data_IF_373253630140
#
_entry.id   IF_373253630140
#
_cell.length_a   1.000
_cell.length_b   1.000
_cell.length_c   1.000
_cell.angle_alpha   90.00
_cell.angle_beta   90.00
_cell.angle_gamma   90.00
#
_symmetry.space_group_name_H-M   'P 1'
#
loop_
_entity.id
_entity.type
_entity.pdbx_description
1 polymer ?
#
# COMPACT_ATOMS: atom_id res chain seq x y z
N UNK A 1 -18.37 -55.04 7.59
CA UNK A 1 -18.57 -53.75 6.60
C UNK A 1 -19.86 -52.79 6.84
N UNK A 2 -19.16 -51.46 7.70
CA UNK A 2 -20.22 -50.03 7.61
C UNK A 2 -19.05 -49.03 8.08
N UNK A 3 -18.39 -48.39 7.00
CA UNK A 3 -18.00 -47.45 6.94
C UNK A 3 -18.30 -46.29 7.03
N UNK A 4 -17.06 -45.43 8.18
CA UNK A 4 -17.49 -43.94 8.78
C UNK A 4 -17.74 -43.01 7.59
N UNK A 5 -18.77 -42.47 7.52
CA UNK A 5 -19.03 -41.72 6.63
C UNK A 5 -18.90 -39.71 7.51
N UNK A 6 -16.83 -39.72 6.58
CA UNK A 6 -16.87 -38.61 7.04
C UNK A 6 -16.96 -37.58 6.51
N UNK A 7 -18.11 -36.53 6.93
CA UNK A 7 -18.80 -35.39 6.21
C UNK A 7 -17.45 -34.15 6.17
N UNK A 8 -16.77 -33.89 5.36
CA UNK A 8 -16.17 -32.69 5.06
C UNK A 8 -16.54 -31.43 4.84
N UNK A 9 -17.10 -31.19 6.30
CA UNK A 9 -17.38 -29.83 6.37
C UNK A 9 -16.31 -28.67 5.86
N UNK A 10 -16.77 -27.96 4.38
CA UNK A 10 -15.88 -26.71 4.22
C UNK A 10 -15.86 -25.67 5.16
N UNK A 11 -14.80 -25.52 4.90
CA UNK A 11 -14.17 -24.00 5.95
C UNK A 11 -15.33 -22.99 5.84
N UNK A 12 -15.69 -22.09 6.89
CA UNK A 12 -16.93 -21.02 6.74
C UNK A 12 -16.55 -20.26 6.12
N UNK A 13 -15.17 -19.84 5.51
CA UNK A 13 -14.11 -18.88 4.69
C UNK A 13 -14.58 -19.34 3.09
N UNK A 14 -14.59 -20.23 3.06
CA UNK A 14 -14.32 -20.91 1.37
C UNK A 14 -15.43 -21.46 0.94
N UNK A 15 -17.14 -21.45 1.31
CA UNK A 15 -18.06 -21.07 1.08
C UNK A 15 -18.75 -19.64 0.46
N UNK A 16 -18.63 -19.45 -0.58
CA UNK A 16 -19.03 -17.55 -1.18
C UNK A 16 -20.20 -17.21 -0.96
N UNK A 17 -21.07 -18.22 -0.24
CA UNK A 17 -22.53 -17.74 0.56
C UNK A 17 -22.13 -17.10 1.61
N UNK A 18 -21.11 -17.57 2.52
CA UNK A 18 -20.91 -16.84 3.57
C UNK A 18 -19.80 -15.59 3.61
N UNK A 19 -18.94 -15.45 2.54
CA UNK A 19 -18.36 -14.37 2.08
C UNK A 19 -19.24 -13.36 1.98
N UNK A 20 -20.20 -13.41 1.04
CA UNK A 20 -21.13 -12.72 1.04
C UNK A 20 -21.83 -12.07 2.14
N UNK A 21 -22.46 -12.80 2.72
CA UNK A 21 -22.86 -11.85 4.06
C UNK A 21 -21.76 -11.36 4.89
N UNK A 22 -20.54 -11.79 4.91
CA UNK A 22 -19.63 -11.01 5.65
C UNK A 22 -19.36 -9.86 5.36
N UNK A 23 -19.55 -9.62 3.64
CA UNK A 23 -19.29 -8.51 2.74
C UNK A 23 -20.21 -7.88 3.30
N UNK A 24 -21.88 -8.16 3.14
CA UNK A 24 -22.64 -7.59 3.72
C UNK A 24 -22.93 -6.57 4.92
N UNK A 25 -22.46 -7.76 5.86
CA UNK A 25 -22.44 -7.36 7.03
C UNK A 25 -20.88 -5.82 7.22
N UNK A 26 -20.35 -6.23 7.15
CA UNK A 26 -18.69 -4.86 6.81
C UNK A 26 -19.55 -4.05 5.75
N UNK A 27 -20.75 -3.89 5.07
CA UNK A 27 -20.94 -2.71 4.85
C UNK A 27 -22.15 -2.17 5.36
N UNK A 28 -22.62 -3.04 6.22
CA UNK A 28 -23.83 -2.15 6.63
C UNK A 28 -23.54 -1.32 8.07
N UNK A 29 -24.44 -0.75 8.30
CA UNK A 29 -24.09 0.49 9.61
C UNK A 29 -23.90 -0.08 11.27
N UNK A 30 -24.40 -2.15 11.61
CA UNK A 30 -23.99 -2.89 12.21
C UNK A 30 -22.45 -3.14 12.05
N UNK A 31 -21.77 -3.25 10.86
CA UNK A 31 -20.41 -3.56 10.49
C UNK A 31 -19.26 -3.18 11.34
N UNK A 32 -18.18 -3.22 12.00
CA UNK A 32 -17.31 -2.32 12.94
C UNK A 32 -16.57 -1.54 11.56
N UNK A 33 -16.22 -0.60 12.48
CA UNK A 33 -15.56 0.71 11.34
C UNK A 33 -14.32 0.32 10.82
N UNK A 34 -13.76 0.88 9.70
CA UNK A 34 -13.17 0.43 8.45
C UNK A 34 -11.43 0.18 8.63
N UNK A 35 -11.30 0.91 10.22
CA UNK A 35 -10.23 0.81 10.70
C UNK A 35 -9.73 -0.89 11.51
N UNK A 36 -11.05 -0.91 12.01
CA UNK A 36 -10.73 -2.37 13.13
C UNK A 36 -11.62 -3.02 12.26
N UNK A 37 -11.97 -3.21 10.83
CA UNK A 37 -11.64 -4.34 9.77
C UNK A 37 -10.29 -4.51 9.52
N UNK A 38 -9.32 -3.29 8.86
CA UNK A 38 -7.80 -3.31 8.28
C UNK A 38 -6.89 -3.94 9.65
N UNK A 39 -7.50 -3.93 11.09
CA UNK A 39 -6.38 -4.19 12.04
C UNK A 39 -6.94 -5.95 12.62
N UNK A 40 -8.00 -6.01 11.91
CA UNK A 40 -8.98 -8.00 12.09
C UNK A 40 -7.87 -8.24 10.72
N UNK A 41 -8.06 -7.77 9.38
CA UNK A 41 -7.06 -8.36 8.00
C UNK A 41 -5.56 -8.37 8.37
N UNK A 42 -4.79 -7.70 9.04
CA UNK A 42 -3.86 -7.46 9.28
C UNK A 42 -3.38 -8.76 10.56
N UNK A 43 -4.52 -9.14 11.45
CA UNK A 43 -4.20 -10.01 12.58
C UNK A 43 -4.23 -11.70 11.60
N UNK A 44 -5.39 -11.55 11.26
CA UNK A 44 -5.83 -12.72 10.53
C UNK A 44 -4.46 -13.08 8.92
N UNK A 45 -3.84 -11.74 8.19
CA UNK A 45 -2.71 -12.37 7.89
C UNK A 45 -1.45 -12.92 8.89
N UNK A 46 -1.09 -12.30 10.07
CA UNK A 46 -0.08 -12.55 10.56
C UNK A 46 -0.27 -13.90 11.17
N UNK A 47 -1.61 -14.61 11.19
CA UNK A 47 -1.62 -15.59 11.64
C UNK A 47 -1.80 -16.56 10.33
N UNK A 48 -1.78 -16.08 9.50
CA UNK A 48 -1.90 -17.06 7.88
C UNK A 48 -0.55 -16.96 7.31
N UNK A 49 0.41 -16.65 8.13
CA UNK A 49 1.54 -16.29 7.61
C UNK A 49 2.46 -17.37 8.91
N UNK A 50 2.17 -18.06 9.75
CA UNK A 50 2.62 -18.47 10.77
C UNK A 50 2.99 -19.71 10.07
N UNK A 51 3.72 -20.35 9.85
CA UNK A 51 3.76 -22.35 9.72
C UNK A 51 3.95 -23.21 10.52
N UNK A 52 2.78 -23.99 10.30
CA UNK A 52 2.26 -24.85 11.10
C UNK A 52 3.69 -25.74 12.09
N UNK A 53 4.52 -25.59 11.81
CA UNK A 53 6.10 -25.76 12.97
C UNK A 53 6.05 -25.26 14.09
N UNK A 54 5.40 -23.32 13.77
CA UNK A 54 6.08 -22.92 14.93
C UNK A 54 4.64 -22.99 16.39
N UNK A 55 3.80 -23.68 16.03
CA UNK A 55 2.99 -23.94 16.64
C UNK A 55 3.11 -24.34 17.95
N UNK A 56 4.02 -25.44 17.65
CA UNK A 56 4.56 -26.27 19.05
C UNK A 56 5.40 -25.73 19.73
N UNK A 57 6.15 -24.72 20.04
CA UNK A 57 7.00 -24.58 20.41
C UNK A 57 7.30 -22.91 20.73
N UNK A 58 6.15 -22.68 22.03
CA UNK A 58 5.57 -21.18 22.76
C UNK A 58 6.50 -21.54 24.25
N UNK A 59 6.84 -22.34 24.81
CA UNK A 59 7.58 -22.61 25.69
C UNK A 59 8.61 -22.76 26.03
N UNK A 60 9.84 -22.28 24.95
CA UNK A 60 11.13 -22.58 25.66
C UNK A 60 11.71 -21.53 24.45
N UNK A 61 12.61 -20.51 25.54
CA UNK A 61 13.51 -19.51 24.46
C UNK A 61 14.81 -20.06 24.38
N UNK A 62 15.16 -20.13 23.20
CA UNK A 62 16.38 -20.42 22.40
C UNK A 62 17.70 -19.67 22.74
N UNK A 63 18.14 -19.62 23.23
CA UNK A 63 19.67 -18.65 23.56
C UNK A 63 20.52 -19.88 22.67
N UNK A 64 20.97 -18.92 21.57
CA UNK A 64 22.20 -18.92 20.81
C UNK A 64 23.48 -19.53 21.70
N UNK A 65 23.82 -20.79 21.02
CA UNK A 65 25.06 -20.90 22.21
C UNK A 65 26.54 -20.05 21.36
N UNK A 66 27.13 -20.06 22.39
CA UNK A 66 28.96 -19.70 22.01
C UNK A 66 29.39 -20.30 20.53
N UNK A 67 29.00 -21.51 20.53
CA UNK A 67 29.73 -21.93 19.41
C UNK A 67 28.73 -21.68 17.68
N UNK A 68 27.44 -21.12 18.55
CA UNK A 68 27.28 -20.72 17.12
C UNK A 68 27.68 -19.31 16.48
N UNK A 69 27.80 -18.35 17.42
CA UNK A 69 28.58 -17.40 17.09
C UNK A 69 29.87 -17.15 16.79
N UNK A 70 30.65 -18.40 17.36
CA UNK A 70 32.07 -18.30 16.68
C UNK A 70 31.96 -18.54 14.84
N UNK A 71 31.31 -19.61 14.79
CA UNK A 71 31.09 -19.98 13.50
C UNK A 71 30.42 -18.78 12.65
N UNK A 72 29.71 -17.58 12.95
CA UNK A 72 29.43 -16.76 12.41
C UNK A 72 30.93 -15.27 12.10
N UNK A 73 31.80 -15.21 12.86
CA UNK A 73 32.81 -15.02 12.92
C UNK A 73 33.97 -15.38 12.34
N UNK A 74 34.07 -16.69 11.35
CA UNK A 74 34.85 -17.19 11.16
C UNK A 74 34.34 -17.38 9.58
N UNK A 75 33.53 -17.16 9.46
CA UNK A 75 32.62 -16.94 7.30
C UNK A 75 32.95 -15.63 7.03
N UNK A 76 33.57 -14.41 7.77
CA UNK A 76 33.60 -13.44 7.57
C UNK A 76 35.39 -12.80 6.59
N UNK A 77 35.77 -13.97 6.56
CA UNK A 77 37.59 -14.23 5.78
C UNK A 77 37.70 -15.09 4.75
N UNK A 78 36.98 -14.98 3.52
CA UNK A 78 37.15 -15.83 2.42
C UNK A 78 36.84 -15.12 1.00
N UNK A 79 38.25 -13.88 1.27
CA UNK A 79 39.04 -13.71 0.07
C UNK A 79 39.01 -14.93 -0.84
N UNK A 80 38.65 -15.48 -1.46
CA UNK A 80 38.80 -16.61 -2.52
C UNK A 80 37.81 -17.09 -3.19
N UNK A 81 37.69 -15.98 -4.85
CA UNK A 81 38.18 -16.56 -6.04
C UNK A 81 37.36 -15.68 -6.84
N UNK A 82 37.49 -13.95 -7.04
CA UNK A 82 37.03 -13.37 -7.99
C UNK A 82 37.91 -13.03 -9.03
N UNK A 83 39.14 -12.94 -9.19
CA UNK A 83 40.27 -12.90 -9.82
C UNK A 83 40.64 -13.48 -11.13
N UNK A 84 39.73 -14.32 -11.68
CA UNK A 84 39.24 -15.43 -13.15
C UNK A 84 38.45 -14.32 -13.25
N UNK A 85 37.53 -14.44 -12.92
CA UNK A 85 35.92 -13.60 -13.95
C UNK A 85 35.97 -11.77 -14.90
N UNK A 86 37.00 -11.55 -13.88
CA UNK A 86 37.56 -9.86 -13.96
C UNK A 86 38.25 -9.69 -15.34
N UNK A 87 39.81 -10.68 -15.18
CA UNK A 87 40.90 -11.20 -16.38
C UNK A 87 39.95 -11.89 -18.06
N UNK A 88 38.91 -12.35 -17.46
CA UNK A 88 38.18 -13.13 -18.73
C UNK A 88 37.21 -11.99 -19.30
N UNK A 89 36.80 -10.74 -18.21
CA UNK A 89 35.54 -9.70 -18.96
C UNK A 89 37.02 -8.64 -19.52
N UNK A 90 38.33 -8.47 -19.35
CA UNK A 90 39.24 -7.79 -19.68
C UNK A 90 39.35 -8.09 -21.10
N UNK A 91 39.50 -9.36 -21.19
CA UNK A 91 40.06 -10.34 -22.35
C UNK A 91 38.66 -10.03 -23.31
N UNK A 92 37.74 -10.30 -22.99
CA UNK A 92 36.57 -10.10 -23.83
C UNK A 92 36.11 -8.41 -24.42
N UNK A 93 36.13 -7.71 -23.20
CA UNK A 93 35.90 -6.12 -23.69
C UNK A 93 37.33 -5.84 -24.32
N UNK A 94 38.51 -6.58 -24.47
CA UNK A 94 39.63 -6.00 -25.38
C UNK A 94 39.23 -6.76 -26.80
N UNK A 95 38.83 -7.69 -27.26
CA UNK A 95 38.50 -8.18 -27.98
C UNK A 95 36.90 -7.46 -28.65
N UNK A 96 36.53 -6.92 -28.40
CA UNK A 96 35.05 -6.43 -28.72
C UNK A 96 35.63 -4.81 -28.90
N UNK A 97 36.58 -4.33 -28.08
CA UNK A 97 37.30 -3.22 -28.65
C UNK A 97 38.14 -3.29 -30.44
N UNK A 98 38.46 -4.43 -30.13
CA UNK A 98 39.49 -4.44 -31.41
C UNK A 98 38.26 -4.89 -32.71
N UNK A 99 37.46 -5.37 -32.39
CA UNK A 99 35.52 -5.53 -33.36
C UNK A 99 35.43 -4.26 -33.62
N UNK A 100 35.23 -2.93 -33.05
CA UNK A 100 34.84 -1.57 -33.35
C UNK A 100 35.92 -0.84 -34.00
N UNK A 101 37.19 -1.18 -34.11
CA UNK A 101 38.34 -0.25 -34.96
C UNK A 101 38.34 -0.77 -36.13
N UNK A 102 37.83 -2.19 -36.60
CA UNK A 102 37.92 -2.23 -38.27
C UNK A 102 36.63 -1.81 -39.11
N UNK A 103 35.62 -1.17 -38.02
CA UNK A 103 34.63 -0.31 -38.63
C UNK A 103 34.00 1.21 -38.93
N UNK A 104 35.58 1.77 -39.25
CA UNK A 104 35.68 3.06 -39.90
C UNK A 104 35.76 3.21 -41.07
N UNK A 105 34.79 2.89 -42.16
CA UNK A 105 34.17 3.33 -43.46
C UNK A 105 33.32 4.69 -43.55
N UNK A 106 33.89 6.00 -43.36
CA UNK A 106 33.76 7.04 -43.36
C UNK A 106 33.04 7.29 -44.21
N UNK A 107 32.27 7.10 -44.90
CA UNK A 107 31.22 7.15 -46.41
C UNK A 107 30.13 6.74 -46.41
N UNK A 108 29.06 6.52 -45.24
CA UNK A 108 28.10 5.35 -44.93
C UNK A 108 26.75 6.71 -45.60
N UNK A 109 27.20 7.76 -44.93
CA UNK A 109 25.82 8.53 -45.32
C UNK A 109 25.73 9.83 -46.66
N UNK A 110 27.20 9.71 -47.21
CA UNK A 110 26.73 10.93 -48.42
C UNK A 110 26.42 9.99 -49.92
N UNK A 111 25.82 8.91 -50.34
CA UNK A 111 24.90 8.70 -50.52
C UNK A 111 23.88 7.91 -50.17
N UNK A 112 22.75 8.08 -50.91
CA UNK A 112 21.06 7.74 -49.99
C UNK A 112 21.38 6.25 -49.44
N UNK A 113 21.17 5.88 -48.31
CA UNK A 113 21.58 4.55 -47.62
C UNK A 113 19.80 3.79 -46.44
N UNK A 114 19.18 3.83 -47.00
CA UNK A 114 17.96 3.82 -46.34
C UNK A 114 17.39 1.92 -45.69
N UNK A 115 19.22 1.12 -45.74
CA UNK A 115 18.91 0.10 -45.01
C UNK A 115 19.30 0.68 -43.78
N UNK A 116 20.66 1.40 -43.65
CA UNK A 116 21.04 1.97 -42.39
C UNK A 116 20.45 2.79 -41.67
N UNK A 117 19.89 3.89 -42.58
CA UNK A 117 18.51 4.49 -41.17
C UNK A 117 17.47 3.92 -41.05
N UNK A 118 16.87 2.34 -41.77
CA UNK A 118 16.06 1.72 -41.00
C UNK A 118 16.33 0.60 -39.91
N UNK A 119 18.01 0.32 -39.83
CA UNK A 119 18.43 -0.42 -38.96
C UNK A 119 18.72 0.73 -37.87
N UNK A 120 19.37 1.37 -37.59
CA UNK A 120 19.44 2.42 -36.62
C UNK A 120 17.50 3.01 -35.97
N UNK A 121 16.97 3.03 -36.96
CA UNK A 121 15.65 3.52 -36.15
C UNK A 121 14.93 2.27 -35.59
N UNK A 122 15.23 1.01 -36.33
CA UNK A 122 14.66 0.06 -35.33
C UNK A 122 15.37 -0.44 -34.27
N UNK A 123 16.87 0.12 -34.05
CA UNK A 123 17.54 -0.31 -32.84
C UNK A 123 17.29 0.75 -31.97
N UNK A 124 16.79 2.05 -32.20
CA UNK A 124 16.61 2.88 -31.06
C UNK A 124 15.30 2.53 -30.75
N UNK A 125 14.24 2.10 -31.69
CA UNK A 125 12.92 2.22 -31.05
C UNK A 125 12.58 0.33 -30.63
N UNK A 126 13.58 -0.23 -30.44
CA UNK A 126 13.65 -1.72 -29.84
C UNK A 126 14.26 -1.27 -28.61
N UNK A 127 15.43 -0.25 -28.24
CA UNK A 127 15.37 0.33 -27.40
C UNK A 127 14.52 1.04 -25.97
N UNK A 128 13.82 1.48 -26.20
CA UNK A 128 12.66 2.33 -25.90
C UNK A 128 11.42 1.55 -25.47
N UNK A 129 11.26 0.53 -26.44
CA UNK A 129 10.01 -0.35 -26.59
C UNK A 129 10.26 -1.52 -26.55
N UNK A 130 10.19 -2.42 -25.45
CA UNK A 130 10.45 -4.00 -25.13
C UNK A 130 9.45 -4.99 -26.06
N UNK A 131 8.52 -4.51 -26.76
CA UNK A 131 7.51 -5.46 -27.50
C UNK A 131 8.34 -4.75 -29.12
N UNK A 132 8.65 -5.49 -29.55
CA UNK A 132 9.00 -5.71 -31.22
C UNK A 132 7.72 -5.42 -31.92
N UNK A 133 7.74 -4.73 -32.67
CA UNK A 133 6.96 -4.47 -34.00
C UNK A 133 7.45 -4.97 -35.04
N UNK A 134 7.01 -5.96 -35.62
CA UNK A 134 7.55 -6.81 -36.71
C UNK A 134 8.11 -6.14 -37.79
N UNK A 135 8.85 -5.35 -37.55
CA UNK A 135 9.35 -4.16 -39.29
C UNK A 135 10.19 -4.56 -40.02
N UNK A 136 9.68 -5.97 -40.20
CA UNK A 136 10.86 -6.72 -41.14
C UNK A 136 10.71 -6.65 -42.52
N UNK A 137 9.63 -5.92 -42.97
CA UNK A 137 9.87 -5.64 -44.73
C UNK A 137 10.31 -4.25 -44.91
N UNK A 138 11.51 -4.08 -46.06
CA UNK A 138 11.75 -2.92 -46.58
C UNK A 138 12.08 -2.94 -47.76
N UNK A 139 11.46 -4.21 -48.34
CA UNK A 139 11.85 -4.31 -49.84
C UNK A 139 10.94 -3.19 -50.28
N UNK A 140 9.59 -3.06 -50.44
CA UNK A 140 9.09 -1.93 -51.06
C UNK A 140 8.75 -0.59 -50.95
N UNK A 141 8.99 -0.17 -51.65
CA UNK A 141 8.63 1.18 -51.70
C UNK A 141 7.63 1.53 -50.81
N UNK A 142 6.43 1.15 -50.40
CA UNK A 142 5.22 1.08 -49.62
C UNK A 142 5.46 0.89 -48.32
N UNK A 143 6.17 -0.53 -48.51
CA UNK A 143 6.38 -0.69 -46.84
C UNK A 143 7.43 0.18 -46.34
N UNK A 144 8.26 0.90 -46.59
CA UNK A 144 9.55 1.64 -46.35
C UNK A 144 8.48 3.08 -45.82
N UNK A 145 7.70 3.39 -46.42
CA UNK A 145 6.46 4.48 -45.92
C UNK A 145 5.84 3.99 -45.05
N UNK A 146 5.24 2.83 -45.19
CA UNK A 146 4.46 2.30 -43.64
C UNK A 146 5.43 2.40 -42.61
N UNK A 147 6.79 1.86 -42.66
CA UNK A 147 7.42 1.82 -41.85
C UNK A 147 7.97 3.25 -41.05
N UNK A 148 8.33 4.19 -41.56
CA UNK A 148 8.65 5.27 -41.18
C UNK A 148 7.45 6.23 -40.60
N UNK A 149 6.36 6.19 -40.97
CA UNK A 149 4.63 6.42 -40.66
C UNK A 149 4.83 5.21 -38.83
N UNK A 150 4.96 4.34 -38.95
CA UNK A 150 4.82 3.65 -37.80
C UNK A 150 5.57 4.18 -36.34
N UNK A 151 7.03 4.18 -37.05
CA UNK A 151 7.98 4.80 -35.89
C UNK A 151 7.67 6.36 -35.84
N UNK A 152 7.59 7.19 -36.89
CA UNK A 152 7.39 8.49 -36.19
C UNK A 152 6.04 8.51 -35.48
N UNK A 153 5.47 7.81 -35.77
CA UNK A 153 3.71 7.56 -34.80
C UNK A 153 4.14 7.50 -33.41
N UNK A 154 5.19 6.32 -33.13
CA UNK A 154 5.86 5.74 -31.74
C UNK A 154 6.53 6.08 -30.95
N UNK A 155 7.42 7.42 -31.89
CA UNK A 155 8.21 8.24 -31.57
C UNK A 155 7.59 9.57 -31.04
N UNK A 156 6.63 9.94 -31.80
CA UNK A 156 5.58 11.12 -31.44
C UNK A 156 4.81 10.64 -29.76
N UNK A 157 4.32 9.61 -29.86
CA UNK A 157 3.39 9.06 -28.44
C UNK A 157 4.57 9.28 -27.43
N UNK A 158 5.42 8.49 -27.73
CA UNK A 158 6.48 7.91 -26.32
C UNK A 158 7.43 9.01 -26.20
N UNK A 159 8.07 10.06 -27.44
CA UNK A 159 8.86 11.30 -26.68
C UNK A 159 8.03 12.24 -26.98
N UNK A 160 7.12 12.20 -27.45
CA UNK A 160 6.52 13.79 -28.48
C UNK A 160 7.47 14.78 -28.94
N UNK A 161 8.27 13.72 -29.92
CA UNK A 161 9.53 14.20 -31.13
C UNK A 161 8.63 14.03 -32.31
N UNK A 162 8.60 15.23 -33.10
CA UNK A 162 8.05 14.83 -34.50
C UNK A 162 9.19 14.82 -35.71
N UNK A 163 9.39 13.79 -35.69
CA UNK A 163 10.06 13.31 -37.16
C UNK A 163 9.95 13.57 -38.30
N UNK A 164 10.63 14.03 -39.48
CA UNK A 164 10.20 14.75 -41.01
C UNK A 164 10.42 13.16 -41.59
N UNK A 165 9.44 12.56 -41.71
CA UNK A 165 9.19 11.41 -42.68
C UNK A 165 10.16 11.51 -43.84
N UNK A 166 9.68 12.76 -44.81
CA UNK A 166 10.50 12.84 -45.99
C UNK A 166 11.83 12.93 -45.89
N UNK A 167 12.43 13.34 -44.69
CA UNK A 167 13.74 13.50 -44.22
C UNK A 167 14.37 12.22 -44.05
N UNK A 168 13.44 11.87 -43.31
CA UNK A 168 13.69 10.04 -43.03
C UNK A 168 14.15 9.46 -44.37
N UNK A 169 13.16 9.64 -45.21
CA UNK A 169 12.98 8.79 -46.50
C UNK A 169 14.00 8.90 -47.46
N UNK A 170 14.76 10.32 -47.76
CA UNK A 170 15.69 10.96 -48.09
C UNK A 170 17.40 9.87 -48.21
N UNK A 171 16.90 9.24 -46.69
CA UNK A 171 18.38 8.81 -45.94
C UNK A 171 19.91 9.42 -46.56
N UNK A 172 19.80 10.56 -46.73
CA UNK A 172 20.70 11.78 -46.52
C UNK A 172 21.54 12.29 -45.38
N UNK A 173 22.54 12.92 -45.57
CA UNK A 173 22.70 13.82 -44.46
C UNK A 173 21.70 14.85 -43.82
N UNK A 174 20.56 14.78 -44.27
CA UNK A 174 18.75 15.40 -43.51
C UNK A 174 18.72 14.24 -42.58
N UNK A 175 18.41 13.07 -43.22
CA UNK A 175 18.13 11.86 -42.02
C UNK A 175 18.88 12.01 -41.14
N UNK A 176 20.30 12.33 -41.33
CA UNK A 176 20.87 11.75 -39.78
C UNK A 176 20.61 13.02 -38.58
N UNK A 177 20.17 14.01 -39.21
CA UNK A 177 19.66 15.55 -38.55
C UNK A 177 18.24 15.24 -37.63
N UNK A 178 17.30 14.68 -38.33
CA UNK A 178 16.20 13.67 -37.82
C UNK A 178 16.23 12.50 -37.03
N UNK A 179 17.52 11.51 -36.98
CA UNK A 179 18.30 10.86 -36.14
C UNK A 179 18.77 11.15 -34.83
N UNK A 180 19.44 12.20 -35.15
CA UNK A 180 19.80 12.79 -33.80
C UNK A 180 18.99 13.91 -33.02
N UNK A 181 18.16 14.23 -32.98
CA UNK A 181 17.18 14.64 -32.41
C UNK A 181 16.60 13.93 -31.45
N UNK A 182 16.11 12.35 -32.03
CA UNK A 182 16.06 11.29 -31.09
C UNK A 182 17.22 10.69 -29.75
N UNK A 183 18.58 10.14 -30.75
CA UNK A 183 19.70 10.27 -30.04
C UNK A 183 20.16 11.17 -29.21
N UNK A 184 20.28 12.01 -29.23
CA UNK A 184 20.95 13.35 -28.37
C UNK A 184 19.97 12.62 -26.97
N UNK A 185 18.28 13.09 -26.76
CA UNK A 185 17.53 12.80 -26.01
C UNK A 185 17.51 11.61 -24.74
N UNK A 186 18.29 10.58 -25.94
CA UNK A 186 18.16 9.49 -25.85
C UNK A 186 20.16 9.22 -24.79
N UNK A 187 21.15 10.19 -25.18
CA UNK A 187 22.38 10.11 -24.50
C UNK A 187 22.48 11.21 -23.42
N UNK A 188 21.33 12.30 -23.36
CA UNK A 188 20.87 12.86 -22.37
C UNK A 188 20.18 11.58 -20.91
N UNK A 189 19.44 11.15 -21.49
CA UNK A 189 18.37 10.49 -20.30
C UNK A 189 19.52 8.96 -20.58
N UNK A 190 20.32 8.52 -21.09
CA UNK A 190 22.11 7.62 -20.97
C UNK A 190 22.98 8.49 -19.33
N UNK A 191 23.42 9.17 -19.62
CA UNK A 191 24.45 9.88 -18.70
C UNK A 191 23.64 10.32 -17.58
N UNK A 192 22.39 10.65 -17.81
CA UNK A 192 21.53 10.77 -16.46
C UNK A 192 22.00 9.85 -15.62
N UNK A 193 21.28 8.57 -16.51
CA UNK A 193 21.33 7.41 -15.93
C UNK A 193 22.47 6.89 -15.27
N UNK A 194 23.76 7.09 -15.88
CA UNK A 194 25.24 6.77 -15.37
C UNK A 194 25.86 7.73 -14.33
N UNK A 195 25.30 9.31 -14.72
CA UNK A 195 25.27 10.05 -13.38
C UNK A 195 24.55 9.36 -11.85
N UNK A 196 23.34 8.63 -12.02
CA UNK A 196 22.60 8.33 -11.02
C UNK A 196 23.76 7.13 -10.42
N UNK A 197 23.91 6.37 -11.54
CA UNK A 197 24.98 5.40 -11.05
C UNK A 197 26.35 5.70 -10.56
N UNK A 198 26.52 6.53 -10.64
CA UNK A 198 27.98 7.43 -10.28
C UNK A 198 27.79 7.65 -8.80
N UNK A 199 26.34 8.02 -8.56
CA UNK A 199 26.17 8.48 -7.31
C UNK A 199 25.32 7.20 -6.50
N UNK A 200 25.80 6.09 -7.18
CA UNK A 200 25.33 4.90 -6.33
C UNK A 200 26.34 4.32 -5.29
N UNK A 201 26.89 5.32 -4.44
CA UNK A 201 27.63 4.98 -3.49
C UNK A 201 26.50 5.71 -2.23
N UNK A 202 25.76 4.91 -1.62
CA UNK A 202 24.76 4.76 -0.71
C UNK A 202 24.68 6.02 -0.15
N UNK A 203 23.48 7.03 -1.02
CA UNK A 203 22.69 7.99 -0.34
C UNK A 203 21.54 7.78 -0.39
N UNK A 204 21.29 7.14 1.02
CA UNK A 204 19.86 7.26 1.42
C UNK A 204 18.76 7.95 0.89
N UNK A 205 17.58 8.02 -0.07
CA UNK A 205 16.84 9.18 -0.82
C UNK A 205 16.13 9.45 0.54
N UNK A 206 16.46 10.65 0.64
CA UNK A 206 15.38 10.70 2.14
C UNK A 206 13.87 11.26 2.19
N UNK A 207 12.76 10.19 2.85
CA UNK A 207 11.59 10.11 2.22
C UNK A 207 10.64 11.83 2.32
N UNK A 208 11.48 12.63 3.18
CA UNK A 208 11.32 13.87 3.25
C UNK A 208 11.24 14.74 2.02
N UNK A 209 12.09 14.75 1.26
CA UNK A 209 12.36 15.43 0.09
C UNK A 209 11.09 14.89 -1.27
N UNK A 210 11.12 13.40 -1.14
CA UNK A 210 9.17 13.35 -2.00
C UNK A 210 8.22 13.72 -1.32
N UNK A 211 8.31 13.75 0.37
CA UNK A 211 7.10 14.47 0.77
C UNK A 211 6.75 15.56 0.44
N UNK A 212 8.29 16.71 0.14
CA UNK A 212 7.96 17.92 0.01
C UNK A 212 7.45 18.56 -0.97
N UNK A 213 8.15 17.13 -2.81
CA UNK A 213 8.12 18.18 -3.68
C UNK A 213 6.65 17.42 -4.16
N UNK A 214 5.79 16.22 -3.18
CA UNK A 214 4.67 15.69 -3.34
C UNK A 214 3.54 17.12 -3.13
N UNK A 215 4.46 18.04 -1.68
CA UNK A 215 3.21 19.12 -0.77
C UNK A 215 3.50 20.29 -2.30
N UNK A 216 4.35 20.11 -2.69
CA UNK A 216 4.51 21.20 -4.16
C UNK A 216 3.79 20.95 -5.01
N UNK A 217 3.59 20.18 -5.79
CA UNK A 217 2.40 19.12 -6.24
C UNK A 217 1.15 19.01 -6.37
N UNK A 218 0.65 18.86 -5.07
CA UNK A 218 -0.37 19.10 -4.34
C UNK A 218 -1.03 20.68 -4.05
N UNK A 219 0.09 21.77 -3.93
CA UNK A 219 -0.11 22.74 -4.05
C UNK A 219 -0.52 23.81 -5.44
N UNK A 220 0.22 23.32 -6.25
CA UNK A 220 0.23 23.61 -7.51
C UNK A 220 -1.14 22.94 -8.30
N UNK A 221 -1.38 21.76 -8.21
CA UNK A 221 -2.59 20.96 -8.64
C UNK A 221 -4.13 22.21 -7.90
N UNK A 222 -4.01 22.62 -6.78
CA UNK A 222 -4.70 23.46 -5.98
C UNK A 222 -5.00 24.90 -6.68
N UNK A 223 -4.09 25.80 -6.89
CA UNK A 223 -3.59 27.28 -7.94
C UNK A 223 -4.29 26.83 -9.55
N UNK A 224 -3.79 25.71 -10.00
CA UNK A 224 -4.52 25.40 -11.64
C UNK A 224 -5.79 24.67 -11.32
N UNK A 225 -6.51 24.43 -10.14
CA UNK A 225 -8.07 24.21 -9.54
C UNK A 225 -8.61 25.42 -9.91
N UNK A 226 -8.35 26.76 -8.73
CA UNK A 226 -8.58 27.75 -8.81
C UNK A 226 -8.33 29.15 -10.03
N UNK A 227 -7.50 28.37 -11.21
CA UNK A 227 -7.45 29.12 -12.24
C UNK A 227 -8.60 28.89 -12.67
N UNK A 228 -8.30 27.47 -13.10
CA UNK A 228 -9.66 26.81 -14.01
C UNK A 228 -11.37 27.53 -13.55
N UNK A 229 -11.17 27.60 -12.54
CA UNK A 229 -12.58 28.18 -12.07
C UNK A 229 -12.58 29.27 -12.28
N UNK A 230 -12.16 30.32 -11.79
CA UNK A 230 -11.56 32.02 -12.21
C UNK A 230 -12.15 31.95 -13.84
N UNK A 231 -11.42 31.56 -14.51
CA UNK A 231 -11.28 30.85 -15.97
C UNK A 231 -12.53 31.45 -16.51
N UNK A 232 -13.52 29.71 -15.90
CA UNK A 232 -14.33 29.59 -16.18
C UNK A 232 -15.52 30.87 -16.14
N UNK A 233 -15.21 31.30 -14.83
CA UNK A 233 -16.28 32.49 -14.35
C UNK A 233 -16.17 33.30 -15.36
N UNK A 234 -14.45 33.65 -15.49
CA UNK A 234 -14.63 34.66 -16.90
C UNK A 234 -15.37 34.66 -18.19
N UNK A 235 -14.85 33.21 -18.45
CA UNK A 235 -15.80 33.32 -19.97
C UNK A 235 -17.00 32.99 -19.64
N UNK A 236 -17.82 32.78 -18.84
CA UNK A 236 -19.41 32.58 -18.90
C UNK A 236 -19.76 34.17 -18.53
N UNK A 237 -18.86 35.29 -18.05
CA UNK A 237 -19.26 36.40 -18.42
C UNK A 237 -18.93 37.04 -19.06
N UNK A 238 -17.86 36.53 -20.24
CA UNK A 238 -17.84 36.98 -21.59
C UNK A 238 -18.77 36.32 -22.61
N UNK A 239 -19.64 35.44 -21.87
CA UNK A 239 -20.65 35.28 -23.20
C UNK A 239 -21.83 36.51 -22.47
N UNK A 240 -22.06 36.10 -21.52
CA UNK A 240 -23.68 37.16 -20.99
C UNK A 240 -22.90 38.91 -21.55
N UNK A 241 -21.45 39.25 -21.05
CA UNK A 241 -21.32 40.56 -21.80
C UNK A 241 -21.16 40.58 -23.38
N UNK A 242 -20.81 39.42 -24.33
CA UNK A 242 -21.26 39.58 -25.82
C UNK A 242 -22.84 39.58 -25.89
N UNK A 243 -23.60 39.19 -25.37
CA UNK A 243 -25.00 39.74 -25.38
C UNK A 243 -25.13 41.06 -25.42
N UNK A 244 -24.92 41.46 -23.87
CA UNK A 244 -25.49 42.92 -23.65
C UNK A 244 -24.49 43.87 -24.69
N UNK A 245 -23.26 43.48 -25.27
CA UNK A 245 -22.80 44.63 -26.14
C UNK A 245 -23.25 44.21 -27.83
N UNK A 246 -23.96 43.05 -27.78
CA UNK A 246 -24.55 43.35 -29.40
C UNK A 246 -26.28 43.74 -29.17
N UNK A 247 -26.70 43.81 -27.82
CA UNK A 247 -28.15 44.31 -27.54
C UNK A 247 -27.63 46.12 -27.78
N UNK A 248 -26.75 46.59 -26.62
CA UNK A 248 -26.15 48.07 -27.10
C UNK A 248 -26.01 48.36 -28.23
N UNK A 249 -25.10 47.13 -29.12
CA UNK A 249 -24.76 47.96 -30.50
C UNK A 249 -25.98 48.26 -31.61
N UNK A 250 -26.87 47.44 -31.42
CA UNK A 250 -28.13 47.49 -31.84
C UNK A 250 -28.92 48.51 -31.60
N UNK A 251 -28.89 48.62 -30.48
CA UNK A 251 -29.57 50.02 -29.65
C UNK A 251 -29.25 50.83 -30.40
N UNK A 252 -28.03 51.20 -30.33
CA UNK A 252 -27.09 52.63 -31.00
C UNK A 252 -27.12 52.74 -32.57
N UNK A 253 -27.17 51.43 -33.16
CA UNK A 253 -27.25 51.05 -34.55
C UNK A 253 -28.89 51.61 -35.00
N UNK A 254 -29.82 51.66 -34.21
CA UNK A 254 -31.19 51.63 -34.10
C UNK A 254 -31.65 53.21 -34.14
N UNK A 255 -31.37 53.76 -32.78
CA UNK A 255 -30.78 55.04 -32.34
C UNK A 255 -30.30 56.19 -33.47
N UNK A 256 -29.48 55.59 -33.98
CA UNK A 256 -28.62 56.24 -35.49
C UNK A 256 -29.12 56.53 -36.53
N UNK A 257 -30.13 55.17 -37.13
CA UNK A 257 -31.05 54.99 -38.19
C UNK A 257 -32.55 56.08 -37.92
N UNK A 258 -32.50 56.34 -36.79
CA UNK A 258 -33.46 57.52 -36.85
C UNK A 258 -33.36 59.21 -36.35
N UNK A 259 -32.38 59.54 -36.68
CA UNK A 259 -31.14 61.14 -36.65
C UNK A 259 -32.61 61.67 -37.52
N UNK A 260 -33.34 61.34 -38.63
CA UNK A 260 -34.31 62.29 -38.94
C UNK A 260 -35.86 62.85 -38.71
N UNK A 261 -36.15 61.75 -37.40
CA UNK A 261 -37.33 62.27 -36.85
C UNK A 261 -37.50 61.88 -35.03
N UNK A 262 -37.40 62.76 -34.53
CA UNK A 262 -37.13 63.38 -33.21
C UNK A 262 -38.13 62.28 -31.85
N UNK A 263 -39.49 62.45 -33.15
CA UNK A 263 -40.67 61.45 -32.20
C UNK A 263 -40.63 60.36 -32.25
N UNK A 264 -40.02 59.37 -33.28
CA UNK A 264 -39.72 58.17 -33.31
C UNK A 264 -38.75 57.48 -32.21
N UNK A 265 -37.63 58.50 -32.05
CA UNK A 265 -37.00 58.18 -31.06
C UNK A 265 -37.25 58.90 -29.75
N UNK A 266 -38.04 59.66 -28.78
CA UNK A 266 -38.99 59.77 -28.15
C UNK A 266 -39.88 58.55 -27.90
N UNK A 267 -40.67 57.80 -28.80
CA UNK A 267 -41.60 57.16 -28.36
C UNK A 267 -41.07 55.37 -28.14
N UNK A 268 -39.65 55.57 -28.73
CA UNK A 268 -38.75 54.54 -28.61
C UNK A 268 -38.14 54.25 -27.48
N UNK A 269 -37.54 55.49 -27.21
CA UNK A 269 -37.37 55.70 -25.08
C UNK A 269 -37.95 55.10 -24.26
N UNK A 270 -39.51 55.94 -24.52
CA UNK A 270 -40.68 55.94 -23.87
C UNK A 270 -40.89 54.14 -23.40
N UNK A 271 -41.03 53.75 -24.66
CA UNK A 271 -41.64 52.47 -24.72
C UNK A 271 -40.03 51.39 -24.22
N UNK A 272 -38.82 51.44 -24.58
CA UNK A 272 -37.96 50.79 -23.76
C UNK A 272 -37.83 51.55 -22.08
N UNK A 273 -37.97 52.03 -21.86
CA UNK A 273 -38.34 52.35 -20.71
C UNK A 273 -39.25 52.18 -19.63
N UNK A 274 -40.30 52.12 -20.19
CA UNK A 274 -41.85 50.78 -20.06
C UNK A 274 -41.05 49.62 -19.47
N UNK A 275 -40.85 48.93 -20.66
CA UNK A 275 -40.46 47.36 -21.08
C UNK A 275 -39.29 47.55 -19.65
N UNK A 276 -38.17 48.10 -18.91
CA UNK A 276 -37.48 48.04 -17.96
C UNK A 276 -38.17 48.37 -17.06
N UNK A 277 -39.10 49.25 -16.64
CA UNK A 277 -39.73 49.73 -15.56
C UNK A 277 -40.62 48.20 -15.41
N UNK A 278 -41.31 47.30 -16.28
CA UNK A 278 -42.07 46.23 -15.90
C UNK A 278 -41.49 45.61 -15.75
N UNK A 279 -40.07 45.28 -16.23
CA UNK A 279 -39.08 43.71 -16.51
C UNK A 279 -38.71 43.94 -14.83
N UNK A 280 -38.22 45.08 -14.20
CA UNK A 280 -38.01 45.62 -12.81
C UNK A 280 -38.68 45.22 -11.72
N UNK A 281 -39.95 45.29 -12.14
CA UNK A 281 -41.08 45.78 -11.07
C UNK A 281 -41.40 44.06 -10.94
N UNK A 282 -41.33 43.06 -12.26
CA UNK A 282 -41.38 41.99 -11.75
C UNK A 282 -40.62 41.01 -11.33
N UNK A 283 -39.15 41.83 -11.66
CA UNK A 283 -37.69 41.01 -10.68
C UNK A 283 -37.78 41.24 -9.21
N UNK A 284 -38.57 42.16 -8.89
CA UNK A 284 -38.69 42.93 -7.32
C UNK A 284 -40.06 41.83 -6.76
N UNK A 285 -41.11 41.43 -7.57
CA UNK A 285 -42.61 40.90 -7.25
C UNK A 285 -41.62 39.55 -7.09
N UNK A 286 -40.81 38.56 -7.80
CA UNK A 286 -40.00 37.57 -7.72
C UNK A 286 -39.15 37.46 -6.35
N UNK A 287 -38.35 38.43 -6.38
CA UNK A 287 -37.34 38.65 -5.30
C UNK A 287 -38.48 38.24 -3.64
N UNK A 288 -39.53 39.44 -3.84
CA UNK A 288 -39.86 39.37 -2.73
C UNK A 288 -40.59 38.00 -2.18
N UNK A 289 -41.65 37.25 -3.55
CA UNK A 289 -41.64 35.91 -2.96
C UNK A 289 -40.65 34.64 -2.44
N UNK A 290 -39.51 34.83 -3.08
CA UNK A 290 -38.34 34.31 -3.06
C UNK A 290 -37.95 34.76 -1.33
N UNK A 291 -37.89 36.03 -1.23
CA UNK A 291 -37.75 35.83 0.36
C UNK A 291 -38.68 35.71 1.45
N UNK A 292 -39.95 35.24 0.92
CA UNK A 292 -41.06 35.22 2.00
C UNK A 292 -41.00 33.47 2.07
N UNK A 293 -40.77 32.75 0.82
CA UNK A 293 -40.33 31.33 0.97
C UNK A 293 -39.15 31.44 2.03
N UNK A 294 -38.44 31.90 1.64
CA UNK A 294 -37.21 31.74 2.44
C UNK A 294 -36.96 32.15 4.00
N UNK A 295 -37.93 32.90 4.48
CA UNK A 295 -38.41 33.39 5.60
C UNK A 295 -39.18 32.25 6.92
N UNK A 296 -40.51 32.19 5.53
CA UNK A 296 -41.12 30.34 6.16
C UNK A 296 -40.15 29.33 5.94
N UNK A 297 -38.98 29.17 5.49
CA UNK A 297 -38.29 27.84 5.22
C UNK A 297 -37.31 28.16 7.00
N UNK A 298 -36.92 29.53 6.66
CA UNK A 298 -35.86 29.52 8.14
C UNK A 298 -36.77 29.19 9.33
N UNK A 299 -37.80 29.65 9.24
CA UNK A 299 -38.76 29.56 10.58
C UNK A 299 -39.38 28.64 10.80
N UNK A 300 -39.46 27.60 9.66
CA UNK A 300 -39.62 25.95 10.19
C UNK A 300 -38.65 25.25 10.03
N UNK A 301 -37.04 25.45 10.13
CA UNK A 301 -35.88 25.03 10.95
C UNK A 301 -35.70 25.21 12.04
N UNK A 302 -35.43 26.34 12.40
CA UNK A 302 -35.62 27.30 13.75
C UNK A 302 -36.89 26.62 14.15
N UNK A 303 -37.77 25.84 14.09
CA UNK A 303 -38.73 25.05 15.19
C UNK A 303 -38.36 23.62 14.95
N UNK A 304 -37.41 23.39 14.07
CA UNK A 304 -37.12 21.90 14.22
C UNK A 304 -36.09 22.09 15.07
N UNK A 305 -34.49 22.82 15.28
CA UNK A 305 -33.88 22.97 15.96
C UNK A 305 -34.28 23.18 17.81
N UNK A 306 -35.37 24.45 18.03
CA UNK A 306 -35.97 24.04 18.86
C UNK A 306 -36.43 22.52 19.42
N UNK A 307 -36.96 22.33 18.83
CA UNK A 307 -37.78 20.28 19.30
C UNK A 307 -36.55 19.66 19.02
N UNK A 308 -35.52 20.08 18.14
CA UNK A 308 -34.08 18.79 18.77
C UNK A 308 -33.41 19.35 19.94
N UNK A 309 -33.41 20.60 20.41
CA UNK A 309 -32.60 21.01 21.55
C UNK A 309 -33.44 20.53 23.03
N UNK A 310 -34.34 20.96 22.87
CA UNK A 310 -35.42 20.23 23.68
C UNK A 310 -34.93 18.61 24.07
N UNK A 311 -35.16 18.03 22.99
CA UNK A 311 -35.48 16.68 22.75
C UNK A 311 -33.86 16.02 23.20
N UNK A 312 -32.61 16.56 23.16
CA UNK A 312 -31.34 15.88 23.46
C UNK A 312 -31.15 17.00 25.13
N UNK A 313 -31.74 18.04 25.58
CA UNK A 313 -31.93 18.10 27.27
C UNK A 313 -32.82 17.25 28.14
N UNK A 314 -33.54 16.83 27.35
CA UNK A 314 -34.56 15.83 28.05
C UNK A 314 -33.49 14.47 27.82
N UNK A 315 -32.82 13.89 26.88
CA UNK A 315 -32.10 12.55 26.54
C UNK A 315 -30.74 12.80 27.24
N UNK A 316 -30.31 13.95 27.64
CA UNK A 316 -29.35 14.49 28.00
C UNK A 316 -29.29 14.29 29.85
N UNK A 317 -30.50 15.01 30.28
CA UNK A 317 -31.03 14.44 31.68
C UNK A 317 -31.44 12.92 32.14
N UNK A 318 -32.24 12.20 31.46
CA UNK A 318 -32.02 10.77 31.24
C UNK A 318 -30.37 9.88 31.22
N UNK A 319 -29.96 10.70 30.54
CA UNK A 319 -28.47 9.54 30.74
C UNK A 319 -28.00 9.88 32.05
N UNK A 320 -27.98 11.25 32.58
CA UNK A 320 -27.10 11.59 33.61
C UNK A 320 -27.90 10.77 34.86
N UNK A 321 -29.40 10.79 34.63
CA UNK A 321 -30.03 9.92 35.33
C UNK A 321 -29.39 8.30 35.85
N UNK A 322 -29.43 7.95 34.93
CA UNK A 322 -28.96 6.51 34.43
C UNK A 322 -27.71 6.76 34.59
N UNK A 323 -27.02 7.59 34.32
CA UNK A 323 -25.17 6.91 35.07
C UNK A 323 -24.74 7.56 36.63
N UNK A 324 -26.14 7.82 36.87
CA UNK A 324 -26.21 7.98 38.53
C UNK A 324 -26.83 6.86 39.39
N UNK A 325 -27.59 5.83 38.62
CA UNK A 325 -27.88 4.52 38.71
C UNK A 325 -27.32 3.46 39.05
N UNK A 326 -27.05 3.46 40.21
CA UNK A 326 -25.89 2.10 40.42
C UNK A 326 -26.79 0.88 39.76
N UNK A 327 -26.09 0.11 38.71
CA UNK A 327 -27.31 -1.37 38.33
C UNK A 327 -27.27 -2.57 39.49
N UNK A 328 -28.24 -2.76 39.54
CA UNK A 328 -29.03 -3.82 40.44
C UNK A 328 -28.38 -5.48 40.40
N UNK A 329 -27.70 -5.37 39.75
CA UNK A 329 -26.62 -6.79 39.87
C UNK A 329 -25.06 -6.15 40.42
N UNK A 330 -24.58 -5.26 40.86
CA UNK A 330 -23.81 -4.84 40.95
C UNK A 330 -23.41 -5.56 43.05
N UNK A 331 -24.72 -5.42 43.35
CA UNK A 331 -24.57 -5.84 44.68
C UNK A 331 -24.22 -7.26 45.10
N UNK A 332 -24.84 -8.32 43.80
CA UNK A 332 -24.43 -9.31 43.63
C UNK A 332 -23.29 -10.11 43.32
N UNK A 333 -22.62 -9.00 42.58
CA UNK A 333 -21.54 -9.06 42.09
C UNK A 333 -20.17 -8.93 43.15
N UNK A 334 -20.80 -8.10 43.91
CA UNK A 334 -19.75 -7.73 45.05
C UNK A 334 -19.73 -8.49 46.49
N UNK A 335 -20.97 -9.19 46.67
CA UNK A 335 -21.02 -10.37 47.51
C UNK A 335 -20.10 -11.52 46.74
N UNK A 336 -20.09 -11.94 45.49
CA UNK A 336 -19.71 -12.96 44.86
C UNK A 336 -18.02 -12.89 44.51
N UNK A 337 -17.67 -11.75 44.60
CA UNK A 337 -16.48 -11.38 44.65
C UNK A 337 -15.75 -11.75 46.41
N UNK A 338 -16.44 -10.94 47.41
CA UNK A 338 -15.86 -11.42 48.50
C UNK A 338 -15.93 -12.94 48.92
N UNK A 339 -17.05 -13.32 48.75
CA UNK A 339 -17.44 -15.30 48.64
C UNK A 339 -16.12 -15.57 47.89
N UNK A 340 -15.69 -15.68 46.47
CA UNK A 340 -14.50 -15.60 46.33
C UNK A 340 -13.51 -15.70 46.82
N UNK A 341 -12.93 -14.36 47.04
CA UNK A 341 -11.70 -14.18 48.38
C UNK A 341 -11.49 -15.05 49.56
N UNK A 342 -12.67 -15.12 49.93
CA UNK A 342 -12.87 -16.40 50.97
C UNK A 342 -12.49 -17.76 50.69
N UNK A 343 -12.75 -18.09 49.66
CA UNK A 343 -12.92 -19.29 49.32
C UNK A 343 -11.47 -19.41 48.46
N UNK A 344 -10.65 -18.74 48.15
CA UNK A 344 -8.77 -18.40 47.27
C UNK A 344 -8.36 -18.22 48.87
N UNK A 345 -8.68 -17.57 49.54
CA UNK A 345 -7.49 -17.60 50.98
C UNK A 345 -7.68 -19.08 51.58
N UNK A 346 -9.11 -19.95 51.38
CA UNK A 346 -9.19 -21.03 52.09
C UNK A 346 -8.52 -22.44 50.80
N UNK A 347 -8.52 -21.47 49.56
CA UNK A 347 -7.55 -22.56 48.88
C UNK A 347 -6.12 -22.56 49.19
N UNK A 348 -5.64 -21.69 49.17
CA UNK A 348 -3.90 -21.39 49.19
C UNK A 348 -3.87 -21.86 50.52
N UNK A 349 -4.24 -21.93 51.63
CA UNK A 349 -3.57 -23.01 52.68
C UNK A 349 -4.05 -24.61 52.44
N UNK A 350 -5.03 -25.03 51.96
CA UNK A 350 -5.02 -26.19 51.58
C UNK A 350 -3.98 -26.46 50.98
N UNK A 351 -3.69 -25.65 49.82
CA UNK A 351 -2.86 -26.20 48.65
C UNK A 351 -1.15 -26.15 49.85
N UNK A 352 -1.04 -25.64 50.63
CA UNK A 352 0.39 -25.40 51.23
C UNK A 352 -0.15 -26.54 52.18
N UNK A 353 -1.09 -26.52 52.91
CA UNK A 353 -0.82 -28.03 53.40
C UNK A 353 -0.70 -29.50 52.51
N UNK A 354 -1.44 -29.63 51.37
CA UNK A 354 -0.90 -30.50 50.57
C UNK A 354 0.76 -30.54 50.18
N UNK A 355 1.51 -29.82 49.68
CA UNK A 355 2.70 -29.44 49.98
C UNK A 355 3.22 -30.05 51.03
N UNK A 356 2.85 -30.02 52.02
CA UNK A 356 3.47 -30.23 53.35
C UNK A 356 3.22 -31.78 53.69
N UNK A 357 2.24 -32.34 53.04
CA UNK A 357 1.67 -33.64 53.17
C UNK A 357 2.52 -34.44 52.24
N UNK A 358 2.55 -34.02 51.41
CA UNK A 358 3.54 -34.63 49.55
C UNK A 358 4.65 -34.41 50.39
N UNK A 359 5.33 -33.87 50.84
CA UNK A 359 6.98 -33.60 51.62
C UNK A 359 7.09 -34.17 52.85
N UNK A 360 6.33 -34.53 53.84
CA UNK A 360 6.36 -35.94 54.39
C UNK A 360 6.53 -37.24 54.20
N UNK A 361 5.47 -37.38 52.95
CA UNK A 361 5.46 -38.33 52.56
C UNK A 361 6.52 -38.86 51.85
N UNK A 362 7.49 -38.26 50.67
CA UNK A 362 8.88 -38.29 49.97
C UNK A 362 9.84 -38.62 51.12
N UNK A 363 9.99 -37.54 52.41
CA UNK A 363 10.70 -37.75 53.47
C UNK A 363 10.30 -39.74 53.82
N UNK A 364 9.20 -39.75 54.17
CA UNK A 364 8.78 -41.26 54.58
C UNK A 364 9.40 -42.50 53.72
N UNK A 365 8.73 -42.05 52.28
CA UNK A 365 9.29 -42.76 51.52
C UNK A 365 10.43 -43.33 51.44
N UNK A 366 11.46 -41.96 51.47
CA UNK A 366 13.10 -41.99 51.45
C UNK A 366 13.40 -42.61 52.15
N UNK A 367 12.93 -42.21 53.32
CA UNK A 367 13.52 -43.04 55.15
C UNK A 367 13.35 -44.86 54.91
N UNK A 368 12.27 -45.20 54.21
CA UNK A 368 11.75 -46.60 53.90
C UNK A 368 13.22 -47.16 53.05
N UNK A 369 13.22 -46.68 52.17
CA UNK A 369 13.95 -46.84 51.09
C UNK A 369 15.74 -47.24 51.93
N UNK A 370 16.14 -46.33 52.30
CA UNK A 370 17.19 -45.95 53.11
C UNK A 370 17.24 -47.03 54.29
N UNK A 371 16.53 -47.49 54.76
CA UNK A 371 16.05 -48.73 55.83
C UNK A 371 16.28 -49.95 54.96
N UNK A 372 15.12 -50.37 53.74
CA UNK A 372 15.68 -51.45 53.00
C UNK A 372 16.93 -51.47 53.01
N UNK A 373 17.76 -50.66 52.05
CA UNK A 373 19.40 -50.48 51.19
C UNK A 373 19.88 -50.56 52.22
N UNK A 374 19.71 -50.64 53.82
CA UNK A 374 20.64 -50.61 54.87
C UNK A 374 20.53 -52.46 55.63
N UNK A 375 19.06 -52.55 55.58
CA UNK A 375 19.33 -53.75 55.56
C UNK A 375 19.83 -55.33 54.66
N UNK A 376 19.18 -54.79 53.49
CA UNK A 376 20.06 -55.51 52.25
C UNK A 376 21.31 -55.45 52.26
N UNK A 377 22.34 -54.18 52.38
CA UNK A 377 23.43 -54.45 53.03
C UNK A 377 24.28 -55.20 53.97
N UNK A 378 23.02 -55.26 55.12
CA UNK A 378 23.69 -56.21 56.22
C UNK A 378 23.18 -57.79 56.03
N UNK A 379 22.33 -57.72 55.36
CA UNK A 379 21.70 -59.40 54.70
C UNK A 379 22.89 -59.56 53.96
N UNK A 380 23.48 -58.80 52.68
CA UNK A 380 24.58 -59.34 51.72
C UNK A 380 25.91 -59.62 52.65
N UNK A 381 26.46 -58.82 53.50
CA UNK A 381 27.71 -58.81 54.50
C UNK A 381 27.50 -60.16 55.18
N UNK A 382 25.91 -60.44 56.08
CA UNK A 382 26.10 -61.58 56.25
C UNK A 382 25.93 -62.87 55.65
N UNK A 383 25.54 -62.87 54.59
CA UNK A 383 25.86 -63.95 53.26
C UNK A 383 27.12 -63.85 52.86
N UNK A 384 27.84 -62.39 53.36
CA UNK A 384 29.41 -63.12 52.38
C UNK A 384 29.98 -63.55 53.74
N UNK A 385 29.84 -63.60 55.10
CA UNK A 385 30.51 -63.86 55.96
C UNK A 385 30.57 -65.38 55.92
N UNK A 386 28.98 -66.14 56.03
CA UNK A 386 28.31 -67.58 56.08
C UNK A 386 29.25 -68.22 54.82
N UNK A 387 29.46 -67.30 53.58
CA UNK A 387 30.17 -68.33 52.34
C UNK A 387 31.71 -68.57 52.64
N UNK A 388 32.32 -67.45 53.40
CA UNK A 388 33.51 -67.22 53.77
C UNK A 388 33.77 -68.51 55.06
N UNK A 389 32.73 -68.51 55.81
CA UNK A 389 32.74 -69.55 57.02
C UNK A 389 32.87 -71.31 56.63
N UNK A 390 31.88 -71.18 55.83
CA UNK A 390 31.77 -72.41 55.00
C UNK A 390 32.62 -72.81 53.87
N UNK A 391 33.60 -71.50 53.40
CA UNK A 391 34.58 -72.00 52.57
C UNK A 391 35.93 -72.66 53.73
N UNK A 392 35.95 -71.97 54.69
CA UNK A 392 37.02 -71.84 55.63
C UNK A 392 36.82 -73.31 56.34
N UNK A 393 35.68 -73.72 56.54
CA UNK A 393 34.72 -75.22 57.15
C UNK A 393 35.57 -76.07 55.83
N UNK A 394 35.23 -76.06 54.64
CA UNK A 394 35.68 -77.38 53.41
C UNK A 394 36.74 -76.73 53.45
N UNK A 395 37.87 -75.79 53.52
CA UNK A 395 39.28 -75.95 53.62
C UNK A 395 40.21 -76.30 54.58
N UNK A 396 39.44 -76.79 55.52
CA UNK A 396 39.45 -77.73 57.00
C UNK A 396 40.14 -77.15 57.94
N UNK A 397 39.80 -76.89 59.09
CA UNK A 397 40.04 -76.96 60.35
C UNK A 397 40.41 -77.76 61.48
N UNK A 398 41.74 -78.29 60.69
CA UNK A 398 42.90 -78.45 62.17
C UNK A 398 42.78 -77.23 63.05
N UNK A 399 42.63 -77.09 64.42
CA UNK A 399 43.66 -77.28 65.53
C UNK A 399 42.65 -77.53 66.58
N UNK A 400 43.32 -78.52 67.78
CA UNK A 400 43.54 -78.36 68.82
C UNK A 400 44.07 -77.45 69.58
N UNK A 401 43.98 -76.50 70.39
CA UNK A 401 44.49 -76.16 71.71
C UNK A 401 43.34 -75.07 72.15
#
# INVERSE_FOLDING_TARGET
>A
MASGNGGNAKNFYEDEKNLMKLCDFLRSSEGPPVREAVEMDKRVYYIKDMSQKDKESIDKPKMPTLADLLKKLDSEDEEEKELSEEEAAEAMLQKLLEDVEETEDDEDFKSPNFELVSGILRWIVQRLDGTNPSYDKIESEDDRVQFLNAIASDVATMMNISLDRRNLYAADDRAVKELVKISSILDEALTLAEDEASTSSEEEIQPEEILAAAKRASLLVGEIAEISVRLSSVLNNAGKDGKQRNEALCFLKSASGMLGDSSRRDRHIDSRISLLIESTNAAVERLDKECKILISNQRGTEEKMRKKTIDLERTSKRLECLMNVRPAYMDEYEKLEDELQVEHEMYVVRLRNVDYLEGELSSFKQAAIRRRAKAERSMKRMQKKFREEELSILNGRDDFK
#
